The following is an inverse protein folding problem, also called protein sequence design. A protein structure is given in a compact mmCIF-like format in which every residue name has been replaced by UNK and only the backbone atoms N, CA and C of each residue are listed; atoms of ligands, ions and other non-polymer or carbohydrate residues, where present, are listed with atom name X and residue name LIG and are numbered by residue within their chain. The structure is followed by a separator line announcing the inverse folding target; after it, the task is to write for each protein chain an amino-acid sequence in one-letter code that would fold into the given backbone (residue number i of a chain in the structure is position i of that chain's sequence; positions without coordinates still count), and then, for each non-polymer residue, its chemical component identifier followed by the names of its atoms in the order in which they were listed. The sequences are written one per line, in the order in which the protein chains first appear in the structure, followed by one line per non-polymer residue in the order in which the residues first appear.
data_IF_658730092748
#
_entry.id   IF_658730092748
#
_cell.length_a   1.000
_cell.length_b   1.000
_cell.length_c   1.000
_cell.angle_alpha   90.00
_cell.angle_beta   90.00
_cell.angle_gamma   90.00
#
_symmetry.space_group_name_H-M   'P 1'
#
loop_
_entity.id
_entity.type
_entity.pdbx_description
1 polymer ?
#
# COMPACT_ATOMS: atom_id res chain seq x y z
N UNK A 1 -9.47 -9.90 9.05
CA UNK A 1 -8.10 -10.88 9.33
C UNK A 1 -7.10 -11.26 7.96
N UNK A 2 -7.30 -10.14 7.64
CA UNK A 2 -6.23 -10.00 5.67
C UNK A 2 -4.59 -10.02 6.42
N UNK A 3 -4.14 -10.95 7.17
CA UNK A 3 -2.60 -11.12 7.04
C UNK A 3 -2.03 -12.10 5.98
N UNK A 4 -2.83 -13.47 5.31
CA UNK A 4 -2.98 -14.60 4.93
C UNK A 4 -2.76 -13.97 3.22
N UNK A 5 -3.29 -13.05 3.02
CA UNK A 5 -3.37 -12.47 1.28
C UNK A 5 -1.74 -12.46 0.48
N UNK A 6 -1.16 -11.33 1.94
CA UNK A 6 0.40 -11.28 1.26
C UNK A 6 1.32 -12.12 1.09
N UNK A 7 1.14 -12.97 1.78
CA UNK A 7 1.83 -14.17 2.13
C UNK A 7 1.30 -15.54 1.06
N UNK A 8 0.44 -15.59 0.26
CA UNK A 8 -0.46 -16.00 -0.39
C UNK A 8 0.22 -15.89 -1.83
N UNK A 9 0.35 -13.83 -2.08
CA UNK A 9 0.94 -13.59 -3.40
C UNK A 9 2.07 -14.12 -3.08
N UNK A 10 3.41 -13.51 -2.04
CA UNK A 10 4.82 -14.12 -2.00
C UNK A 10 4.61 -15.65 -2.80
N UNK A 11 4.30 -16.63 -2.18
CA UNK A 11 4.09 -17.94 -2.44
C UNK A 11 3.88 -18.33 -3.50
N UNK A 12 2.86 -17.82 -4.76
CA UNK A 12 2.39 -17.84 -6.04
C UNK A 12 3.15 -17.04 -7.07
N UNK A 13 4.02 -16.03 -6.18
CA UNK A 13 5.47 -15.36 -7.28
C UNK A 13 3.93 -14.29 -8.37
N UNK A 14 3.38 -14.10 -7.42
CA UNK A 14 2.68 -12.79 -8.86
C UNK A 14 3.46 -12.18 -9.41
N UNK A 15 3.23 -11.66 -10.78
CA UNK A 15 3.60 -10.80 -11.24
C UNK A 15 2.76 -9.96 -11.46
N UNK A 16 3.66 -8.44 -11.75
CA UNK A 16 2.76 -6.89 -11.41
C UNK A 16 2.46 -7.20 -13.43
N UNK A 17 1.19 -6.85 -13.30
CA UNK A 17 0.42 -6.70 -14.73
C UNK A 17 1.32 -5.11 -15.53
N UNK A 18 2.61 -5.36 -15.71
CA UNK A 18 3.36 -4.31 -16.33
C UNK A 18 2.42 -3.39 -17.42
N UNK A 19 1.08 -3.98 -18.25
CA UNK A 19 0.54 -3.10 -19.24
C UNK A 19 -0.13 -2.20 -18.36
N UNK A 20 -0.77 -2.15 -17.09
CA UNK A 20 -1.33 -1.54 -16.40
C UNK A 20 -1.63 -0.37 -16.48
N UNK A 21 -2.32 0.35 -17.09
CA UNK A 21 -2.94 1.97 -17.75
C UNK A 21 -2.48 2.88 -16.67
N UNK A 22 -2.94 2.48 -15.09
CA UNK A 22 -2.87 3.26 -13.42
C UNK A 22 -1.70 3.17 -13.42
N UNK A 23 -0.79 2.27 -13.70
CA UNK A 23 0.88 2.01 -13.34
C UNK A 23 0.93 1.46 -11.85
N UNK A 24 -0.72 0.48 -11.14
CA UNK A 24 0.18 0.11 -10.36
C UNK A 24 0.12 -1.34 -10.39
N UNK A 25 0.71 -2.39 -11.71
CA UNK A 25 0.86 -3.32 -11.58
C UNK A 25 -0.15 -4.10 -11.23
N UNK A 26 -1.65 -3.73 -11.80
CA UNK A 26 -2.60 -4.74 -10.97
C UNK A 26 -3.21 -4.50 -9.42
N UNK A 27 -2.32 -4.10 -8.90
CA UNK A 27 -2.38 -3.94 -7.40
C UNK A 27 -3.16 -3.23 -6.57
N UNK A 28 -3.35 -2.18 -7.47
CA UNK A 28 -4.25 -0.81 -7.08
C UNK A 28 -6.09 -1.90 -5.85
N UNK A 29 -6.79 -3.00 -7.03
CA UNK A 29 -7.27 -3.47 -6.06
C UNK A 29 -7.21 -4.05 -4.64
N UNK A 30 -5.61 -4.47 -4.63
CA UNK A 30 -5.23 -5.27 -3.53
C UNK A 30 -5.00 -4.13 -2.24
N UNK A 31 -4.39 -2.92 -2.44
CA UNK A 31 -4.57 -1.36 -2.08
C UNK A 31 -5.94 -1.30 -0.79
N UNK A 32 -6.69 -1.13 -2.13
CA UNK A 32 -8.18 -0.94 -1.67
C UNK A 32 -8.61 -2.17 -1.09
N UNK A 33 -8.28 -2.80 -0.89
CA UNK A 33 -9.21 -3.78 -0.06
C UNK A 33 -8.37 -3.81 1.51
N UNK A 34 -7.18 -4.06 1.76
CA UNK A 34 -6.63 -3.04 2.63
C UNK A 34 -7.26 -2.63 3.49
N UNK A 35 -7.06 -0.77 3.21
CA UNK A 35 -7.64 0.14 2.86
C UNK A 35 -9.07 -0.28 3.77
N UNK A 36 -10.06 -0.88 3.18
CA UNK A 36 -11.40 -1.39 3.68
C UNK A 36 -11.56 -1.96 4.56
N UNK A 37 -10.54 -3.22 4.63
CA UNK A 37 -10.65 -3.98 6.00
C UNK A 37 -10.37 -3.41 6.92
N UNK A 38 -9.19 -2.30 7.02
CA UNK A 38 -9.05 -1.92 7.87
C UNK A 38 -10.06 -0.34 8.75
N UNK A 39 -10.61 0.28 7.71
CA UNK A 39 -11.42 1.45 7.97
C UNK A 39 -12.59 0.35 8.57
N UNK A 40 -13.15 -0.74 8.53
CA UNK A 40 -13.95 -1.64 8.94
C UNK A 40 -13.42 -1.91 10.58
N UNK A 41 -12.27 -2.50 10.47
CA UNK A 41 -11.82 -2.62 12.08
C UNK A 41 -12.03 -1.32 12.61
N UNK A 42 -11.14 -0.09 11.93
CA UNK A 42 -11.62 0.90 12.82
C UNK A 42 -13.12 1.58 13.08
N UNK A 43 -13.96 1.07 12.40
CA UNK A 43 -15.33 1.68 12.34
C UNK A 43 -15.92 0.90 13.81
N UNK A 44 -15.45 -0.32 14.06
CA UNK A 44 -16.16 -1.58 15.00
C UNK A 44 -15.26 -0.79 15.96
N UNK A 45 -14.02 -0.07 16.02
CA UNK A 45 -13.50 0.28 17.56
C UNK A 45 -14.21 1.37 17.99
N UNK A 46 -14.59 2.12 16.84
CA UNK A 46 -15.50 3.92 16.92
C UNK A 46 -16.60 3.54 17.67
N UNK A 47 -17.65 2.49 17.16
CA UNK A 47 -18.85 2.16 17.44
C UNK A 47 -18.54 1.54 19.36
N UNK A 48 -17.63 0.79 19.29
CA UNK A 48 -17.34 0.11 20.88
C UNK A 48 -17.05 0.81 21.54
N UNK A 49 -16.21 2.63 21.60
CA UNK A 49 -15.57 3.50 22.11
C UNK A 49 -16.58 4.03 22.56
N UNK A 50 -17.53 4.48 21.59
CA UNK A 50 -19.05 5.38 21.59
C UNK A 50 -19.93 4.71 22.42
N UNK A 51 -20.17 3.27 23.12
CA UNK A 51 -20.64 2.14 23.79
C UNK A 51 -19.95 2.46 24.85
N UNK A 52 -19.14 2.39 25.33
CA UNK A 52 -18.17 2.30 26.16
C UNK A 52 -17.94 3.52 27.27
N UNK A 53 -17.73 4.89 25.87
CA UNK A 53 -17.94 5.96 26.94
C UNK A 53 -19.20 6.52 26.90
N UNK A 54 -20.43 6.65 26.35
CA UNK A 54 -21.65 6.76 26.16
C UNK A 54 -22.35 6.79 27.88
N UNK A 55 -22.59 5.75 28.36
CA UNK A 55 -23.05 5.94 29.71
C UNK A 55 -22.22 6.54 31.03
N UNK A 56 -20.62 7.09 31.00
CA UNK A 56 -20.37 8.14 31.56
C UNK A 56 -20.56 9.46 31.18
N UNK A 57 -21.03 10.11 29.69
CA UNK A 57 -21.58 11.41 29.70
C UNK A 57 -22.87 11.90 30.33
N UNK A 58 -23.70 10.54 30.26
CA UNK A 58 -25.00 10.60 30.50
C UNK A 58 -25.32 10.23 32.17
N UNK A 59 -24.45 10.40 32.58
CA UNK A 59 -24.80 9.43 34.55
C UNK A 59 -25.67 8.71 34.92
N UNK A 60 -25.43 7.62 33.82
CA UNK A 60 -25.89 6.32 33.87
C UNK A 60 -25.22 5.87 34.84
N UNK A 61 -26.01 5.11 36.14
CA UNK A 61 -24.89 4.72 37.38
C UNK A 61 -24.20 3.33 37.40
N UNK A 62 -24.54 3.24 35.83
CA UNK A 62 -23.65 1.53 35.46
C UNK A 62 -22.25 1.38 36.31
N UNK A 63 -21.82 0.61 36.36
CA UNK A 63 -20.26 0.36 36.89
C UNK A 63 -19.68 0.13 35.39
N UNK A 64 -18.83 1.19 35.08
CA UNK A 64 -18.16 1.16 33.57
C UNK A 64 -16.65 0.76 34.31
N UNK A 65 -15.87 0.16 33.84
CA UNK A 65 -14.30 -0.39 34.04
C UNK A 65 -13.38 0.92 34.32
N UNK A 66 -12.49 0.70 34.67
CA UNK A 66 -11.69 2.03 35.03
C UNK A 66 -11.13 2.49 33.61
N UNK A 67 -11.14 3.91 33.57
CA UNK A 67 -10.62 4.84 32.66
C UNK A 67 -9.06 3.85 32.02
N UNK A 68 -8.53 3.28 32.80
CA UNK A 68 -7.23 3.33 32.59
C UNK A 68 -7.10 1.96 31.62
N UNK A 69 -8.05 1.23 32.40
CA UNK A 69 -8.13 -0.42 31.48
C UNK A 69 -8.69 0.18 30.22
N UNK A 70 -9.74 1.36 29.49
CA UNK A 70 -10.11 1.16 28.64
C UNK A 70 -9.08 1.56 28.11
N UNK A 71 -8.71 2.61 28.28
CA UNK A 71 -7.52 3.34 27.59
C UNK A 71 -6.28 2.38 27.24
N UNK A 72 -5.99 1.42 27.93
CA UNK A 72 -4.72 0.33 27.30
C UNK A 72 -5.49 -0.80 26.16
N UNK A 73 -6.52 -1.04 26.64
CA UNK A 73 -7.17 -1.86 25.02
C UNK A 73 -7.09 -0.66 24.08
N UNK A 74 -8.30 0.33 24.37
CA UNK A 74 -8.26 1.30 22.63
C UNK A 74 -7.16 1.50 22.17
N UNK A 75 -6.02 1.89 23.17
CA UNK A 75 -4.30 2.02 22.76
C UNK A 75 -4.17 0.72 21.91
N UNK A 76 -3.75 -0.03 22.46
CA UNK A 76 -3.69 -1.83 22.01
C UNK A 76 -4.54 -1.79 20.86
N UNK A 77 -5.35 -1.88 20.55
CA UNK A 77 -6.32 -1.97 19.32
C UNK A 77 -6.04 -0.88 18.42
N UNK A 78 -5.56 0.14 18.70
CA UNK A 78 -5.59 1.22 17.76
C UNK A 78 -4.31 0.55 17.15
N UNK A 79 -2.85 0.44 17.64
CA UNK A 79 -1.67 0.06 17.34
C UNK A 79 -1.71 -1.33 16.34
N UNK A 80 -2.54 -2.37 16.65
CA UNK A 80 -2.89 -3.07 15.75
C UNK A 80 -3.50 -2.98 14.61
N UNK A 81 -4.61 -1.97 14.47
CA UNK A 81 -4.92 -1.80 13.28
C UNK A 81 -4.07 -0.79 12.67
N UNK A 82 -3.16 0.32 12.94
CA UNK A 82 -2.11 0.26 12.27
C UNK A 82 -1.25 -0.37 11.62
N UNK A 83 -0.95 -1.67 12.33
CA UNK A 83 -0.22 -2.86 11.76
C UNK A 83 -1.00 -3.20 10.78
N UNK A 84 -1.66 -3.18 11.47
CA UNK A 84 -2.84 -4.73 10.07
C UNK A 84 -2.82 -3.98 8.93
N UNK A 85 -2.80 -2.34 9.10
CA UNK A 85 -2.43 -1.66 7.59
C UNK A 85 -1.41 -1.67 6.83
N UNK A 86 -0.07 -1.23 7.74
CA UNK A 86 1.13 -0.71 7.54
C UNK A 86 2.00 -1.93 7.07
N UNK A 87 1.66 -3.43 7.84
CA UNK A 87 2.26 -4.30 7.23
C UNK A 87 1.81 -5.27 5.91
N UNK A 88 0.73 -5.01 5.69
CA UNK A 88 0.63 -5.75 4.16
C UNK A 88 0.96 -4.60 2.73
N UNK A 89 0.89 -3.55 2.96
CA UNK A 89 1.37 -2.50 2.41
C UNK A 89 3.09 -2.47 2.20
N UNK A 90 3.69 -2.30 3.42
CA UNK A 90 5.37 -2.80 2.81
C UNK A 90 5.82 -3.55 2.50
N UNK A 91 5.07 -4.83 2.99
CA UNK A 91 5.00 -6.47 2.21
C UNK A 91 4.69 -6.35 0.53
N UNK A 92 3.59 -5.43 0.19
CA UNK A 92 3.40 -5.39 -1.22
C UNK A 92 4.69 -4.22 -1.85
N UNK A 93 4.67 -3.53 -1.30
CA UNK A 93 5.48 -2.55 -2.04
C UNK A 93 6.92 -2.77 -1.96
N UNK A 94 7.53 -3.95 -1.11
CA UNK A 94 8.90 -4.65 -1.56
C UNK A 94 8.57 -5.53 -2.41
N UNK A 95 7.46 -6.14 -2.49
CA UNK A 95 7.31 -7.38 -3.92
C UNK A 95 7.31 -6.57 -5.19
N UNK A 96 6.23 -5.61 -4.87
CA UNK A 96 6.64 -4.42 -6.41
C UNK A 96 7.97 -4.25 -6.67
N UNK A 97 8.38 -3.35 -5.84
CA UNK A 97 9.96 -2.77 -6.23
C UNK A 97 10.95 -4.01 -6.78
N UNK A 98 10.92 -4.80 -5.82
CA UNK A 98 11.81 -5.99 -6.21
C UNK A 98 11.25 -6.26 -7.91
N UNK A 99 10.23 -7.14 -8.12
CA UNK A 99 10.17 -7.32 -9.69
C UNK A 99 9.90 -6.33 -10.67
N UNK A 100 9.77 -4.75 -10.02
CA UNK A 100 9.83 -3.98 -11.06
C UNK A 100 11.48 -3.81 -11.67
N UNK A 101 12.38 -3.66 -10.44
CA UNK A 101 13.93 -3.91 -10.65
C UNK A 101 14.21 -5.33 -11.51
N UNK A 102 14.05 -6.16 -11.15
CA UNK A 102 13.94 -7.76 -12.36
C UNK A 102 13.28 -7.27 -13.49
N UNK A 103 12.54 -6.32 -13.85
CA UNK A 103 11.76 -6.25 -15.04
C UNK A 103 12.64 -5.48 -16.32
N UNK A 104 12.94 -4.17 -14.89
CA UNK A 104 13.80 -2.95 -15.75
C UNK A 104 14.90 -3.82 -16.44
N UNK A 105 16.04 -4.80 -15.69
CA UNK A 105 17.01 -5.15 -15.61
C UNK A 105 17.36 -6.01 -16.59
N UNK A 106 16.19 -6.61 -16.97
CA UNK A 106 15.65 -7.24 -18.24
C UNK A 106 15.51 -6.94 -19.37
N UNK A 107 14.91 -5.72 -19.09
CA UNK A 107 14.64 -4.98 -20.43
C UNK A 107 15.50 -4.10 -20.78
N UNK A 108 16.71 -3.39 -20.07
CA UNK A 108 17.59 -3.41 -20.40
C UNK A 108 19.00 -4.35 -21.10
N UNK A 109 19.28 -5.45 -20.48
CA UNK A 109 19.73 -6.81 -21.41
C UNK A 109 19.51 -6.62 -22.54
N UNK A 110 17.73 -6.45 -22.83
CA UNK A 110 17.13 -6.39 -24.33
C UNK A 110 17.59 -5.48 -25.13
N UNK A 111 17.59 -4.40 -24.21
CA UNK A 111 17.65 -3.25 -25.13
C UNK A 111 19.04 -3.38 -25.67
N UNK A 112 20.35 -3.47 -24.79
CA UNK A 112 21.63 -3.61 -24.91
C UNK A 112 21.86 -4.65 -26.05
N UNK A 113 20.53 -5.59 -26.66
CA UNK A 113 20.98 -6.49 -27.41
C UNK A 113 20.77 -5.59 -29.27
N UNK A 114 19.99 -4.64 -29.09
CA UNK A 114 19.30 -4.18 -29.80
C UNK A 114 20.91 -3.19 -30.99
N UNK A 115 22.07 -3.18 -29.64
CA UNK A 115 22.35 -2.40 -30.42
C UNK A 115 23.88 -2.43 -30.78
N UNK A 116 25.23 -1.98 -31.40
CA UNK A 116 25.99 -2.42 -31.75
C UNK A 116 27.20 -2.69 -30.40
N UNK A 117 28.26 -3.63 -30.66
CA UNK A 117 28.72 -4.10 -29.44
C UNK A 117 29.39 -2.95 -28.73
N UNK A 118 29.87 -1.86 -29.31
CA UNK A 118 30.65 -0.78 -28.83
C UNK A 118 29.59 0.05 -28.24
N UNK A 119 28.28 0.28 -28.47
CA UNK A 119 27.15 0.62 -27.52
C UNK A 119 26.62 0.05 -26.63
N UNK A 120 27.63 -1.17 -25.88
CA UNK A 120 26.93 -2.00 -24.87
C UNK A 120 26.55 -1.22 -23.52
N UNK A 121 27.82 -0.04 -23.23
CA UNK A 121 27.45 1.03 -21.89
C UNK A 121 26.94 2.19 -21.75
N UNK A 122 26.15 2.17 -22.97
CA UNK A 122 25.90 3.44 -23.73
C UNK A 122 24.58 4.10 -23.27
N UNK A 123 23.58 2.83 -22.73
CA UNK A 123 22.10 3.47 -22.23
C UNK A 123 21.96 4.51 -21.73
N UNK A 124 20.77 5.20 -22.68
CA UNK A 124 20.05 4.70 -23.77
C UNK A 124 20.50 5.28 -24.84
N UNK A 125 21.64 5.65 -24.95
CA UNK A 125 21.94 6.24 -26.22
C UNK A 125 22.74 5.34 -27.24
N UNK A 126 21.64 3.80 -27.38
CA UNK A 126 22.12 2.74 -28.26
C UNK A 126 21.94 3.32 -29.66
N UNK A 127 23.05 2.72 -30.37
CA UNK A 127 22.93 2.95 -32.13
C UNK A 127 22.38 1.97 -32.71
N UNK A 128 20.99 1.51 -33.17
CA UNK A 128 20.41 0.44 -33.63
C UNK A 128 21.61 0.51 -35.06
N UNK A 129 21.51 -0.79 -35.71
CA UNK A 129 22.16 -1.06 -37.25
C UNK A 129 21.46 -0.93 -38.32
N UNK A 130 20.16 -1.25 -38.36
CA UNK A 130 19.34 -0.85 -39.19
C UNK A 130 17.67 -0.23 -38.37
N UNK A 131 16.76 -0.19 -39.60
CA UNK A 131 15.30 0.14 -39.24
C UNK A 131 14.74 -0.86 -38.31
N UNK A 132 14.95 -1.84 -38.58
CA UNK A 132 14.27 -3.27 -37.69
C UNK A 132 14.42 -3.08 -36.16
N UNK A 133 15.84 -2.77 -36.27
CA UNK A 133 16.69 -3.18 -34.99
C UNK A 133 15.93 -1.57 -34.14
N UNK A 134 16.24 -0.49 -35.19
CA UNK A 134 15.23 0.90 -34.54
C UNK A 134 13.55 0.31 -34.18
N UNK A 135 13.19 -0.28 -34.54
CA UNK A 135 11.70 0.05 -34.31
C UNK A 135 11.79 -1.05 -33.25
N UNK A 136 12.58 -2.02 -33.12
CA UNK A 136 12.91 -2.93 -31.78
C UNK A 136 13.11 -2.05 -30.93
N UNK A 137 14.29 -1.48 -30.68
CA UNK A 137 14.91 -0.36 -29.94
C UNK A 137 14.00 0.26 -29.19
N UNK A 138 12.78 1.33 -30.11
CA UNK A 138 12.01 1.63 -29.60
C UNK A 138 10.63 1.21 -28.40
N UNK A 139 10.61 0.36 -29.10
CA UNK A 139 9.28 -0.73 -28.85
C UNK A 139 10.06 -1.09 -26.92
N UNK A 140 10.64 -1.15 -26.96
CA UNK A 140 11.34 -2.62 -25.84
C UNK A 140 12.28 -0.79 -24.81
N UNK A 141 11.94 0.36 -25.21
CA UNK A 141 12.53 1.65 -24.46
C UNK A 141 11.19 2.10 -23.70
N UNK A 142 10.16 1.79 -24.59
CA UNK A 142 8.85 2.34 -24.43
C UNK A 142 7.91 1.73 -23.36
N UNK A 143 8.44 -0.04 -23.03
CA UNK A 143 8.00 -0.56 -22.15
C UNK A 143 8.79 -0.87 -21.08
N UNK A 144 10.14 -0.14 -20.99
CA UNK A 144 11.23 0.16 -19.90
C UNK A 144 10.37 1.46 -19.46
N UNK A 145 10.30 2.20 -19.95
CA UNK A 145 9.88 3.94 -19.26
C UNK A 145 8.47 3.39 -18.59
N UNK A 146 7.52 2.77 -19.42
CA UNK A 146 6.07 2.51 -18.72
C UNK A 146 6.63 1.30 -17.68
N UNK A 147 7.80 0.49 -17.22
CA UNK A 147 7.94 -0.16 -16.41
C UNK A 147 8.14 1.20 -15.30
N UNK A 148 9.39 1.80 -15.30
CA UNK A 148 9.91 2.84 -14.65
C UNK A 148 9.28 3.55 -14.17
N UNK A 149 7.89 3.91 -14.63
CA UNK A 149 6.51 4.78 -14.18
C UNK A 149 5.68 3.96 -13.60
N UNK A 150 5.97 2.53 -12.98
CA UNK A 150 5.62 1.78 -12.28
C UNK A 150 5.14 2.12 -10.80
N UNK A 151 4.46 3.11 -10.12
CA UNK A 151 4.32 2.97 -8.57
C UNK A 151 4.89 1.62 -7.88
N UNK A 152 5.38 1.69 -7.08
CA UNK A 152 5.73 0.78 -5.74
C UNK A 152 4.73 0.36 -5.02
N UNK A 153 4.30 1.50 -4.71
CA UNK A 153 2.75 1.66 -3.25
C UNK A 153 1.59 1.53 -4.28
N UNK A 154 0.82 0.44 -3.79
CA UNK A 154 -0.59 0.28 -3.74
C UNK A 154 -1.47 0.76 -3.54
N UNK A 155 -1.02 2.20 -3.03
CA UNK A 155 -2.22 3.32 -2.84
C UNK A 155 -1.91 4.10 -3.15
N UNK A 156 -3.36 5.04 -3.40
CA UNK A 156 -2.99 6.67 -4.19
C UNK A 156 -3.34 7.34 -2.57
N UNK A 157 -2.93 9.01 -2.63
CA UNK A 157 -3.15 9.81 -1.92
C UNK A 157 -4.16 9.80 -1.09
N UNK A 158 -5.49 9.58 -1.98
CA UNK A 158 -6.97 10.17 -1.26
C UNK A 158 -7.19 8.34 -0.14
N UNK A 159 -6.76 7.47 -0.77
CA UNK A 159 -6.75 6.31 0.08
C UNK A 159 -6.10 6.49 1.10
N UNK A 160 -5.00 7.27 1.26
CA UNK A 160 -3.92 7.65 2.29
C UNK A 160 -4.79 8.32 3.20
N UNK A 161 -5.16 9.50 2.96
CA UNK A 161 -5.67 10.83 3.56
C UNK A 161 -7.11 10.02 4.31
N UNK A 162 -7.89 9.14 3.29
CA UNK A 162 -9.22 8.77 3.74
C UNK A 162 -8.84 7.61 5.11
N UNK A 163 -7.94 6.79 5.12
CA UNK A 163 -7.41 5.96 6.34
C UNK A 163 -6.84 6.93 7.32
N UNK A 164 -6.35 7.98 7.19
CA UNK A 164 -5.73 8.76 8.28
C UNK A 164 -6.82 9.32 8.95
N UNK A 165 -8.00 9.85 7.73
CA UNK A 165 -8.67 10.40 8.76
C UNK A 165 -9.76 10.12 9.90
N UNK A 166 -10.16 8.63 9.32
CA UNK A 166 -11.15 7.28 10.04
C UNK A 166 -9.76 6.88 11.18
N UNK A 167 -8.73 6.96 11.18
CA UNK A 167 -7.53 5.75 11.81
C UNK A 167 -7.48 6.87 13.51
N UNK A 168 -7.70 8.62 12.65
CA UNK A 168 -8.15 9.32 14.28
C UNK A 168 -8.88 9.93 14.61
N UNK A 169 -10.11 9.43 14.43
CA UNK A 169 -11.42 9.65 14.69
C UNK A 169 -11.40 9.10 16.59
N UNK A 170 -10.86 7.63 16.80
CA UNK A 170 -11.11 7.05 17.75
C UNK A 170 -10.78 8.12 19.18
N UNK A 171 -9.82 8.51 18.64
CA UNK A 171 -8.81 9.94 19.64
C UNK A 171 -9.62 10.62 20.12
N UNK A 172 -10.60 11.37 19.43
CA UNK A 172 -11.82 12.36 20.03
C UNK A 172 -12.59 12.22 20.86
N UNK A 173 -13.48 11.41 21.41
CA UNK A 173 -13.87 10.99 22.24
C UNK A 173 -13.19 10.87 23.58
N UNK A 174 -12.35 10.47 23.67
CA UNK A 174 -11.59 10.46 24.94
C UNK A 174 -10.88 11.65 25.56
N UNK A 175 -10.43 12.56 24.66
CA UNK A 175 -10.04 14.06 24.49
C UNK A 175 -11.11 14.87 24.70
N UNK A 176 -12.41 14.72 24.69
CA UNK A 176 -13.91 15.63 24.92
C UNK A 176 -14.10 14.90 26.24
N UNK A 177 -14.04 13.37 26.64
CA UNK A 177 -14.48 13.77 28.18
C UNK A 177 -13.31 14.29 28.90
N UNK A 178 -11.98 13.96 28.69
CA UNK A 178 -10.70 14.12 29.51
C UNK A 178 -11.11 16.32 29.24
N UNK A 179 -11.53 16.47 28.72
CA UNK A 179 -11.90 18.52 28.85
C UNK A 179 -12.63 18.87 29.55
N UNK A 180 -14.03 17.93 29.65
CA UNK A 180 -15.38 17.97 30.25
C UNK A 180 -15.53 17.91 31.30
N UNK A 181 -14.59 16.60 32.06
CA UNK A 181 -14.29 16.18 33.53
C UNK A 181 -13.50 17.45 34.24
#
# INVERSE_FOLDING_TARGET
MNIILPKKIKEKDIEPNYMDPKLYGGFKPLGHLIKVSTELYFGVILIFSFSSFLPLFLNMGVVVAPIDDLTVFFGGAYVFGLLSFLSPILWLHNHISVKKEEKKASLDSDIRKTGREEDFYSFPEIRPRDNDEMIEYIQLYLRFDHVDRMKEYPLDFSMTQEFLTISLLPFINPLISYILL
#
